data_IF_441102750585
#
_entry.id   IF_441102750585
#
_cell.length_a   1.000
_cell.length_b   1.000
_cell.length_c   1.000
_cell.angle_alpha   90.00
_cell.angle_beta   90.00
_cell.angle_gamma   90.00
#
_symmetry.space_group_name_H-M   'P 1'
#
loop_
_entity.id
_entity.type
_entity.pdbx_description
1 polymer ?
#
# COMPACT_ATOMS: atom_id res chain seq x y z
N UNK A 1 -0.99 -18.64 -5.75
CA UNK A 1 -2.74 -18.20 -5.18
C UNK A 1 -3.59 -17.19 -5.97
N UNK A 2 -4.66 -17.80 -6.81
CA UNK A 2 -5.30 -16.89 -7.24
C UNK A 2 -6.37 -16.51 -6.71
N UNK A 3 -6.10 -15.43 -6.51
CA UNK A 3 -7.07 -14.14 -6.24
C UNK A 3 -8.38 -14.22 -6.60
N UNK A 4 -9.70 -15.16 -6.45
CA UNK A 4 -10.81 -15.71 -6.77
C UNK A 4 -11.67 -14.47 -7.11
N UNK A 5 -11.67 -13.64 -6.30
CA UNK A 5 -12.06 -12.41 -6.07
C UNK A 5 -11.09 -11.17 -5.88
N UNK A 6 -11.46 -9.92 -6.49
CA UNK A 6 -11.35 -8.94 -6.83
C UNK A 6 -11.04 -8.08 -5.01
N UNK A 7 -10.40 -7.32 -4.49
CA UNK A 7 -10.89 -6.04 -3.14
C UNK A 7 -12.36 -5.47 -3.49
N UNK A 8 -12.59 -5.27 -2.27
CA UNK A 8 -13.79 -4.40 -2.57
C UNK A 8 -13.16 -3.10 -2.60
N UNK A 9 -13.96 -1.61 -2.50
CA UNK A 9 -13.83 -0.27 -3.16
C UNK A 9 -13.10 -0.06 -1.31
N UNK A 10 -13.68 -0.79 -0.37
CA UNK A 10 -13.85 -0.47 1.22
C UNK A 10 -12.34 -0.94 1.62
N UNK A 11 -11.82 -2.43 0.96
CA UNK A 11 -11.04 -2.56 1.40
C UNK A 11 -9.39 -2.07 0.95
N UNK A 12 -9.74 -1.75 -0.55
CA UNK A 12 -8.85 -0.67 -1.13
C UNK A 12 -8.39 0.22 -0.41
N UNK A 13 -9.51 1.00 0.15
CA UNK A 13 -9.31 2.55 0.54
C UNK A 13 -8.73 2.54 2.18
N UNK A 14 -9.33 1.38 2.97
CA UNK A 14 -8.61 1.15 4.30
C UNK A 14 -7.19 0.72 3.83
N UNK A 15 -6.85 -0.10 3.07
CA UNK A 15 -5.36 -1.00 2.88
C UNK A 15 -4.28 0.40 2.81
N UNK A 16 -4.74 1.92 1.47
CA UNK A 16 -3.98 2.46 1.24
C UNK A 16 -3.69 3.11 2.67
N UNK A 17 -5.34 3.65 3.12
CA UNK A 17 -4.84 4.56 4.24
C UNK A 17 -4.39 3.89 5.56
N UNK A 18 -4.11 2.79 5.79
CA UNK A 18 -3.61 1.94 7.01
C UNK A 18 -1.86 2.33 6.17
N UNK A 19 -1.67 2.26 5.20
CA UNK A 19 -0.24 2.40 5.07
C UNK A 19 0.18 3.74 4.77
N UNK A 20 -0.71 4.84 4.35
CA UNK A 20 -0.33 6.11 4.47
C UNK A 20 -0.02 6.52 5.94
N UNK A 21 -0.86 5.76 7.03
CA UNK A 21 -0.60 5.94 7.97
C UNK A 21 0.51 5.99 8.60
N UNK A 22 0.99 4.37 8.55
CA UNK A 22 2.08 3.99 8.86
C UNK A 22 3.57 4.65 8.43
N UNK A 23 3.13 5.75 7.00
CA UNK A 23 4.15 6.52 6.41
C UNK A 23 4.47 7.51 7.16
N UNK A 24 3.30 8.36 7.26
CA UNK A 24 3.43 9.27 7.86
C UNK A 24 3.89 9.00 9.47
N UNK A 25 3.28 7.85 10.13
CA UNK A 25 3.79 8.06 11.46
C UNK A 25 5.43 7.84 11.78
N UNK A 26 5.91 7.16 10.31
CA UNK A 26 7.71 6.98 10.40
C UNK A 26 8.14 8.20 9.86
N UNK A 27 8.11 9.13 9.18
CA UNK A 27 7.88 10.41 8.64
C UNK A 27 7.96 11.75 9.65
N UNK A 28 6.65 11.55 10.64
CA UNK A 28 6.27 12.75 11.77
C UNK A 28 7.18 12.14 13.16
N UNK A 29 7.72 10.75 13.34
CA UNK A 29 7.69 9.80 14.74
C UNK A 29 9.05 10.10 15.32
N UNK A 30 9.86 11.44 14.29
CA UNK A 30 11.35 10.86 15.13
C UNK A 30 12.56 10.06 14.99
N UNK A 31 11.59 9.29 13.65
CA UNK A 31 12.77 8.12 13.39
C UNK A 31 14.00 8.45 12.24
N UNK A 32 14.97 8.46 12.57
CA UNK A 32 16.02 8.56 12.07
C UNK A 32 16.00 7.81 10.03
N UNK A 33 15.60 8.85 9.28
CA UNK A 33 15.00 8.16 7.72
C UNK A 33 16.39 7.92 6.97
N UNK A 34 16.87 6.80 7.27
CA UNK A 34 17.97 6.02 6.36
C UNK A 34 17.67 5.68 5.05
N UNK A 35 18.94 5.99 4.31
CA UNK A 35 18.21 5.53 2.75
C UNK A 35 17.76 3.68 2.74
N UNK A 36 18.26 3.05 3.26
CA UNK A 36 17.79 1.56 3.40
C UNK A 36 16.19 2.04 3.76
N UNK A 37 16.00 2.82 4.88
CA UNK A 37 14.70 2.67 5.53
C UNK A 37 13.70 3.45 4.14
N UNK A 38 14.10 4.45 3.81
CA UNK A 38 13.32 4.62 2.32
C UNK A 38 13.20 3.85 1.08
N UNK A 39 14.33 3.25 0.78
CA UNK A 39 14.15 2.33 0.26
C UNK A 39 13.08 0.82 0.56
N UNK A 40 13.08 0.25 1.23
CA UNK A 40 12.22 -0.82 2.36
C UNK A 40 10.64 0.33 2.33
N UNK A 41 10.56 1.48 2.63
CA UNK A 41 9.32 2.44 2.72
C UNK A 41 8.44 2.00 0.71
N UNK A 42 9.45 2.31 -0.13
CA UNK A 42 9.11 2.50 -1.48
C UNK A 42 8.56 1.14 -2.20
N UNK A 43 9.81 0.38 -1.80
CA UNK A 43 9.34 -1.26 -2.01
C UNK A 43 7.78 -1.22 -1.30
N UNK A 44 7.45 -1.59 -0.27
CA UNK A 44 6.26 -2.21 0.34
C UNK A 44 5.36 -1.13 -0.11
N UNK A 45 5.26 -0.04 -0.26
CA UNK A 45 4.20 0.63 -1.51
C UNK A 45 3.88 0.14 -2.69
N UNK A 46 4.84 -0.25 -3.70
CA UNK A 46 5.16 -0.80 -4.81
C UNK A 46 3.93 -2.18 -3.99
N UNK A 47 4.47 -3.18 -3.60
CA UNK A 47 3.74 -4.74 -3.08
C UNK A 47 2.23 -4.74 -2.36
N UNK A 48 1.84 -3.23 -1.49
CA UNK A 48 0.69 -3.24 -1.25
C UNK A 48 -0.36 -2.53 -2.24
N UNK A 49 0.29 -1.73 -3.18
CA UNK A 49 -0.45 -0.90 -4.41
C UNK A 49 -0.70 -1.66 -5.84
N UNK A 50 -0.05 -2.80 -5.92
CA UNK A 50 -0.47 -3.78 -6.88
C UNK A 50 -1.56 -4.97 -6.82
N UNK A 51 -2.07 -4.89 -5.44
CA UNK A 51 -3.84 -6.02 -5.81
C UNK A 51 -4.35 -5.05 -5.82
N UNK A 52 -4.26 -3.33 -5.43
CA UNK A 52 -5.35 -2.90 -5.52
C UNK A 52 -5.51 -2.27 -7.10
N UNK A 53 -4.65 -1.86 -7.92
CA UNK A 53 -4.41 -1.46 -9.45
C UNK A 53 -5.39 -2.84 -9.81
N UNK A 54 -4.48 -4.20 -9.79
CA UNK A 54 -5.01 -5.30 -10.43
C UNK A 54 -6.41 -5.47 -9.73
N UNK A 55 -7.16 -5.16 -8.93
CA UNK A 55 -8.31 -5.24 -8.47
C UNK A 55 -9.77 -4.24 -9.35
N UNK A 56 -9.14 -3.16 -9.16
CA UNK A 56 -9.39 -1.34 -10.10
C UNK A 56 -9.68 -2.23 -11.41
N UNK A 57 -8.21 -2.61 -11.76
CA UNK A 57 -8.36 -2.84 -13.78
C UNK A 57 -9.72 -4.25 -13.66
N UNK A 58 -9.37 -5.30 -13.07
CA UNK A 58 -10.27 -6.04 -13.08
C UNK A 58 -11.92 -5.95 -12.90
N UNK A 59 -12.38 -4.64 -12.44
CA UNK A 59 -13.61 -3.92 -12.35
C UNK A 59 -13.81 -3.13 -13.46
N UNK A 60 -13.38 -2.52 -14.09
CA UNK A 60 -13.16 -1.73 -15.15
C UNK A 60 -13.06 -2.71 -16.50
N UNK A 61 -12.85 -3.99 -16.64
CA UNK A 61 -13.60 -4.95 -17.65
C UNK A 61 -14.49 -5.27 -17.42
#
# INVERSE_FOLDING_TARGET
MAYRRPLTPTQMVIISALWLALVLWLLFGGARLDGPTLLTLLLSGVIVFYPIVKSWRQRRR
#
